data_IF_850206997402
#
_entry.id   IF_850206997402
#
_cell.length_a   1.000
_cell.length_b   1.000
_cell.length_c   1.000
_cell.angle_alpha   90.00
_cell.angle_beta   90.00
_cell.angle_gamma   90.00
#
_symmetry.space_group_name_H-M   'P 1'
#
loop_
_entity.id
_entity.type
_entity.pdbx_description
1 polymer ?
#
# COMPACT_ATOMS: atom_id res chain seq x y z
N UNK A 1 15.30 -33.88 20.63
CA UNK A 1 14.94 -34.75 19.52
C UNK A 1 14.22 -33.91 18.43
N UNK A 2 15.20 -33.44 17.71
CA UNK A 2 14.68 -32.80 16.43
C UNK A 2 14.01 -33.26 15.30
N UNK A 3 13.08 -34.18 15.12
CA UNK A 3 12.64 -35.32 13.92
C UNK A 3 13.26 -34.84 12.36
N UNK A 4 13.73 -35.62 11.82
CA UNK A 4 13.73 -35.33 10.31
C UNK A 4 12.36 -34.76 9.60
N UNK A 5 12.16 -34.09 9.23
CA UNK A 5 11.17 -33.71 8.17
C UNK A 5 12.10 -32.59 6.80
N UNK A 6 12.14 -33.55 6.35
CA UNK A 6 13.40 -33.19 4.85
C UNK A 6 13.73 -34.20 3.82
N UNK A 7 12.44 -35.12 3.75
CA UNK A 7 12.33 -36.10 2.34
C UNK A 7 11.82 -35.27 1.86
N UNK A 8 12.00 -34.87 0.41
CA UNK A 8 11.27 -34.66 -0.90
C UNK A 8 10.74 -33.40 -0.66
N UNK A 9 11.02 -31.90 -0.58
CA UNK A 9 11.13 -30.58 -0.98
C UNK A 9 11.58 -30.46 -2.63
N UNK A 10 11.41 -30.84 -3.67
CA UNK A 10 12.07 -30.72 -4.74
C UNK A 10 11.76 -28.71 -5.32
N UNK A 11 12.76 -27.58 -5.31
CA UNK A 11 11.84 -26.65 -5.79
C UNK A 11 11.98 -26.89 -6.97
N UNK A 12 10.59 -26.17 -7.40
CA UNK A 12 9.88 -26.31 -8.95
C UNK A 12 10.29 -25.06 -9.87
N UNK A 13 10.15 -23.98 -8.96
CA UNK A 13 10.39 -22.45 -9.45
C UNK A 13 11.93 -21.91 -8.96
N UNK A 14 12.31 -21.17 -9.58
CA UNK A 14 13.84 -20.43 -9.12
C UNK A 14 13.41 -19.50 -8.14
N UNK A 15 12.43 -19.16 -7.74
CA UNK A 15 12.03 -18.40 -6.19
C UNK A 15 12.20 -19.55 -5.01
N UNK A 16 11.54 -20.72 -5.11
CA UNK A 16 11.54 -21.60 -4.63
C UNK A 16 12.95 -22.52 -4.07
N UNK A 17 14.38 -22.11 -5.19
CA UNK A 17 15.57 -22.82 -5.22
C UNK A 17 16.38 -21.81 -4.49
N UNK A 18 16.00 -20.43 -4.45
CA UNK A 18 16.89 -19.25 -3.87
C UNK A 18 16.25 -19.55 -2.14
N UNK A 19 14.98 -19.31 -1.66
CA UNK A 19 14.92 -20.00 -0.79
C UNK A 19 15.21 -20.99 0.31
N UNK A 20 15.16 -22.24 -0.54
CA UNK A 20 16.00 -23.77 -0.15
C UNK A 20 17.64 -23.20 0.14
N UNK A 21 18.10 -22.92 -1.05
CA UNK A 21 19.48 -22.33 -0.66
C UNK A 21 19.38 -21.53 0.45
N UNK A 22 18.54 -20.43 0.54
CA UNK A 22 19.13 -19.09 1.91
C UNK A 22 18.61 -20.20 3.33
N UNK A 23 17.85 -21.22 3.43
CA UNK A 23 17.41 -21.46 4.54
C UNK A 23 18.80 -22.78 5.06
N UNK A 24 19.37 -23.57 3.60
CA UNK A 24 20.87 -24.22 3.82
C UNK A 24 21.73 -23.30 4.51
N UNK A 25 21.74 -22.34 3.88
CA UNK A 25 23.05 -21.37 4.42
C UNK A 25 22.92 -20.68 5.85
N UNK A 26 21.08 -20.65 6.31
CA UNK A 26 21.13 -20.40 7.60
C UNK A 26 21.40 -21.37 8.18
N UNK A 27 21.29 -22.82 8.02
CA UNK A 27 21.31 -24.06 8.72
C UNK A 27 22.63 -24.38 9.03
N UNK A 28 23.61 -24.00 7.72
CA UNK A 28 25.54 -24.30 8.14
C UNK A 28 25.95 -23.13 8.68
N UNK A 29 25.52 -22.16 8.93
CA UNK A 29 26.08 -20.82 9.80
C UNK A 29 25.72 -21.19 11.13
N UNK A 30 24.37 -21.91 11.86
CA UNK A 30 23.63 -21.86 13.09
C UNK A 30 24.77 -22.69 13.40
N UNK A 31 24.79 -24.06 12.89
CA UNK A 31 25.50 -25.07 12.92
C UNK A 31 26.75 -24.92 13.41
N UNK A 32 27.77 -23.88 12.72
CA UNK A 32 28.78 -23.67 12.75
C UNK A 32 29.32 -22.41 14.28
N UNK A 33 28.39 -21.78 14.28
CA UNK A 33 28.44 -21.22 15.29
C UNK A 33 28.19 -22.10 17.03
N UNK A 34 27.51 -23.27 16.56
CA UNK A 34 27.06 -24.35 17.82
C UNK A 34 28.17 -24.75 17.84
N UNK A 35 28.88 -25.42 16.96
CA UNK A 35 30.32 -26.08 17.24
C UNK A 35 31.05 -25.39 17.73
N UNK A 36 31.36 -23.71 17.36
CA UNK A 36 32.29 -22.99 18.25
C UNK A 36 32.33 -22.96 19.42
N UNK A 37 30.79 -23.03 20.15
CA UNK A 37 30.36 -23.27 21.25
C UNK A 37 30.52 -24.35 21.85
N UNK A 38 30.56 -25.48 21.42
CA UNK A 38 31.02 -26.97 21.55
C UNK A 38 32.35 -26.72 21.85
N UNK A 39 33.32 -26.61 21.41
CA UNK A 39 34.47 -26.54 21.43
C UNK A 39 35.89 -26.02 22.34
N UNK A 40 34.87 -25.60 23.79
CA UNK A 40 35.53 -24.69 24.49
C UNK A 40 35.46 -22.73 24.79
N UNK A 41 34.47 -22.68 24.82
CA UNK A 41 34.69 -20.89 25.33
C UNK A 41 35.10 -21.08 26.75
N UNK A 42 36.04 -20.10 27.58
CA UNK A 42 35.99 -20.07 29.19
C UNK A 42 35.28 -19.63 29.91
N UNK A 43 34.79 -19.79 30.99
CA UNK A 43 33.81 -19.91 31.76
C UNK A 43 33.45 -18.31 32.39
N UNK A 44 34.25 -17.36 31.97
CA UNK A 44 34.14 -16.29 32.56
C UNK A 44 33.58 -15.05 31.22
N UNK A 45 32.58 -15.52 30.28
CA UNK A 45 32.30 -15.02 29.71
C UNK A 45 30.72 -14.66 29.33
N UNK A 46 30.02 -14.64 30.43
CA UNK A 46 28.95 -14.84 30.32
C UNK A 46 27.83 -13.34 29.78
N UNK A 47 28.58 -12.16 30.66
CA UNK A 47 28.25 -10.83 30.47
C UNK A 47 28.20 -10.53 28.93
N UNK A 48 29.98 -10.94 28.25
CA UNK A 48 30.02 -10.95 27.02
C UNK A 48 29.44 -11.60 25.65
N UNK A 49 28.97 -12.82 26.32
CA UNK A 49 27.89 -13.35 25.13
C UNK A 49 26.69 -12.99 24.78
N UNK A 50 25.79 -12.23 25.09
CA UNK A 50 24.97 -11.50 25.09
C UNK A 50 24.93 -10.12 23.91
N UNK A 51 26.28 -9.81 24.18
CA UNK A 51 26.48 -8.78 23.37
C UNK A 51 26.80 -9.43 22.07
N UNK A 52 28.10 -10.15 21.85
CA UNK A 52 28.89 -11.09 21.14
C UNK A 52 27.70 -11.73 20.14
N UNK A 53 26.47 -12.30 20.73
CA UNK A 53 25.42 -12.58 20.43
C UNK A 53 24.61 -11.62 19.49
N UNK A 54 24.61 -10.52 19.98
CA UNK A 54 23.73 -8.85 19.29
C UNK A 54 24.55 -9.00 17.98
N UNK A 55 25.81 -8.40 17.98
CA UNK A 55 26.70 -8.02 16.71
C UNK A 55 26.66 -9.15 16.18
N UNK A 56 26.99 -10.47 16.29
CA UNK A 56 26.39 -11.80 15.06
C UNK A 56 25.18 -11.67 14.33
N UNK A 57 24.35 -11.17 15.50
CA UNK A 57 22.71 -11.19 14.69
C UNK A 57 22.83 -9.68 13.92
N UNK A 58 23.58 -8.73 14.56
CA UNK A 58 23.25 -7.85 13.73
C UNK A 58 24.13 -7.97 12.53
N UNK A 59 25.61 -8.39 11.86
CA UNK A 59 25.88 -8.77 11.05
C UNK A 59 25.08 -9.51 10.36
N UNK A 60 24.99 -10.69 10.76
CA UNK A 60 24.09 -11.64 10.41
C UNK A 60 22.58 -11.03 9.11
N UNK A 61 22.25 -10.48 10.09
CA UNK A 61 20.95 -9.38 9.05
C UNK A 61 21.16 -8.36 8.21
N UNK A 62 22.35 -7.92 8.59
CA UNK A 62 23.27 -6.90 7.50
C UNK A 62 23.78 -7.96 5.81
N UNK A 63 23.93 -8.93 6.58
CA UNK A 63 25.07 -9.64 5.37
C UNK A 63 23.43 -10.32 4.67
N UNK A 64 22.78 -10.74 5.01
CA UNK A 64 21.22 -10.83 3.98
C UNK A 64 20.50 -9.80 3.56
N UNK A 65 20.41 -8.87 4.30
CA UNK A 65 19.95 -7.25 3.68
C UNK A 65 20.86 -7.21 2.45
N UNK A 66 22.36 -7.00 2.74
CA UNK A 66 22.95 -6.74 1.53
C UNK A 66 22.82 -7.60 0.30
N UNK A 67 22.92 -9.02 0.44
CA UNK A 67 22.58 -10.58 -0.33
C UNK A 67 20.91 -10.14 -1.28
N UNK A 68 20.00 -10.02 -0.10
CA UNK A 68 18.55 -10.13 -0.66
C UNK A 68 18.73 -8.58 -1.31
N UNK A 69 19.16 -7.56 -1.15
CA UNK A 69 19.55 -6.09 -1.69
C UNK A 69 20.02 -6.74 -3.36
N UNK A 70 20.95 -7.07 -3.32
CA UNK A 70 21.60 -7.99 -4.16
C UNK A 70 21.08 -8.67 -5.28
N UNK A 71 19.66 -9.57 -4.89
CA UNK A 71 18.98 -10.11 -5.38
C UNK A 71 17.54 -9.37 -6.10
N UNK A 72 17.63 -8.33 -5.16
CA UNK A 72 16.24 -7.62 -5.80
C UNK A 72 16.99 -6.71 -7.07
N UNK A 73 18.36 -6.27 -6.21
CA UNK A 73 18.90 -6.11 -7.95
C UNK A 73 18.83 -6.36 -9.29
N UNK A 74 19.13 -7.46 -8.96
CA UNK A 74 19.16 -8.57 -10.24
C UNK A 74 17.51 -9.00 -11.05
N UNK A 75 16.61 -9.11 -9.62
CA UNK A 75 15.08 -9.39 -10.03
C UNK A 75 14.62 -8.30 -10.64
N UNK A 76 14.95 -6.70 -10.50
CA UNK A 76 15.00 -5.71 -10.95
C UNK A 76 15.28 -5.05 -12.55
N UNK A 77 16.11 -5.94 -12.62
CA UNK A 77 17.06 -5.90 -13.95
C UNK A 77 16.46 -7.11 -14.83
N UNK A 78 16.18 -7.97 -14.47
CA UNK A 78 15.73 -9.21 -15.59
C UNK A 78 14.25 -9.36 -15.62
N UNK A 79 13.81 -9.08 -14.52
CA UNK A 79 11.76 -8.43 -14.64
C UNK A 79 11.76 -7.63 -15.94
N UNK A 80 11.90 -7.94 -17.24
CA UNK A 80 11.06 -7.36 -18.08
C UNK A 80 9.35 -7.22 -17.50
N UNK A 81 8.98 -6.39 -17.40
CA UNK A 81 7.13 -6.06 -16.68
C UNK A 81 6.48 -7.66 -18.19
N UNK A 82 5.65 -8.14 -17.37
CA UNK A 82 5.20 -9.42 -18.50
C UNK A 82 4.22 -8.02 -19.28
N UNK A 83 5.08 -8.20 -20.55
CA UNK A 83 3.83 -7.56 -21.86
C UNK A 83 2.70 -7.50 -21.93
N UNK A 84 2.05 -8.63 -21.00
CA UNK A 84 0.84 -9.68 -21.43
C UNK A 84 -0.46 -8.93 -20.18
N UNK A 85 -0.01 -7.78 -19.13
CA UNK A 85 -1.14 -7.10 -19.07
C UNK A 85 -2.22 -6.31 -19.89
N UNK A 86 -3.31 -6.96 -20.11
CA UNK A 86 -4.08 -6.76 -21.80
C UNK A 86 -4.57 -5.15 -20.92
N UNK A 87 -4.69 -4.72 -20.31
CA UNK A 87 -5.20 -3.08 -20.11
C UNK A 87 -3.70 -2.52 -19.54
N UNK A 88 -3.00 -2.55 -19.48
CA UNK A 88 -1.76 -1.61 -18.74
C UNK A 88 -1.13 -0.65 -19.73
N UNK A 89 -2.11 0.75 -19.86
CA UNK A 89 -1.86 2.06 -20.86
C UNK A 89 -0.59 2.32 -20.10
N UNK A 90 0.33 2.12 -21.52
CA UNK A 90 1.78 2.99 -21.31
C UNK A 90 1.86 4.08 -20.90
N UNK A 91 0.81 5.05 -20.32
CA UNK A 91 0.93 6.20 -19.20
C UNK A 91 0.84 5.17 -17.96
N UNK A 92 0.33 4.69 -17.27
CA UNK A 92 -0.05 3.61 -16.43
C UNK A 92 1.68 3.04 -15.72
N UNK A 93 2.10 2.73 -16.51
CA UNK A 93 3.70 1.78 -16.64
C UNK A 93 4.39 2.32 -16.57
N UNK A 94 4.77 3.89 -17.14
CA UNK A 94 5.37 4.80 -16.73
C UNK A 94 5.03 5.40 -15.67
N UNK A 95 4.27 5.57 -14.94
CA UNK A 95 3.86 6.44 -14.26
C UNK A 95 3.73 5.14 -12.51
N UNK A 96 3.44 4.19 -12.78
CA UNK A 96 3.97 3.31 -11.95
C UNK A 96 5.63 2.78 -11.39
N UNK A 97 5.83 3.06 -12.97
CA UNK A 97 7.72 2.75 -12.83
C UNK A 97 8.18 3.89 -11.87
N UNK A 98 7.57 4.97 -12.18
CA UNK A 98 8.07 6.26 -11.37
C UNK A 98 7.95 6.35 -9.50
N UNK A 99 7.01 5.62 -9.72
CA UNK A 99 6.59 5.44 -8.34
C UNK A 99 7.30 4.26 -6.97
N UNK A 100 7.62 3.15 -8.20
CA UNK A 100 8.41 2.05 -7.95
C UNK A 100 9.57 2.69 -7.62
N UNK A 101 10.40 3.43 -8.46
CA UNK A 101 11.96 3.99 -8.54
C UNK A 101 11.96 5.14 -6.95
N UNK A 102 10.83 6.03 -7.03
CA UNK A 102 10.53 6.96 -6.33
C UNK A 102 10.33 6.82 -4.70
N UNK A 103 9.10 5.82 -4.71
CA UNK A 103 8.28 5.75 -3.09
C UNK A 103 9.29 4.24 -2.52
N UNK A 104 9.16 3.35 -3.73
CA UNK A 104 9.67 2.09 -2.55
C UNK A 104 11.35 1.89 -1.87
N UNK A 105 12.06 3.19 -2.50
CA UNK A 105 13.13 3.80 -1.91
C UNK A 105 13.24 4.26 -0.21
N UNK A 106 12.12 4.76 -0.34
CA UNK A 106 11.78 6.00 0.69
C UNK A 106 11.98 5.34 2.22
N UNK A 107 12.38 5.91 3.42
CA UNK A 107 11.97 5.11 4.79
C UNK A 107 10.84 6.05 5.13
N UNK A 108 10.40 7.03 4.85
CA UNK A 108 8.96 7.81 5.70
C UNK A 108 8.91 8.56 4.25
N UNK A 109 7.48 9.06 4.61
CA UNK A 109 6.55 10.10 3.93
C UNK A 109 6.61 9.91 2.26
N UNK A 110 6.58 8.27 2.24
CA UNK A 110 6.07 7.83 0.92
C UNK A 110 4.62 8.19 0.68
N UNK A 111 4.45 8.21 -0.83
CA UNK A 111 2.93 8.40 -1.53
C UNK A 111 2.68 7.11 -1.40
N UNK A 112 1.26 6.50 -0.95
CA UNK A 112 0.56 5.94 -1.41
C UNK A 112 0.40 5.57 -2.41
N UNK A 113 0.26 4.14 -3.11
CA UNK A 113 -0.51 3.73 -4.43
C UNK A 113 -1.61 3.13 -4.69
N UNK A 114 -2.60 4.26 -5.20
CA UNK A 114 -3.95 3.80 -5.15
C UNK A 114 -4.55 3.30 -6.64
N UNK A 115 -4.81 1.61 -6.50
CA UNK A 115 -5.68 1.50 -7.63
C UNK A 115 -6.89 1.01 -7.50
N UNK A 116 -7.67 1.30 -8.55
CA UNK A 116 -8.93 1.73 -8.39
C UNK A 116 -9.58 0.66 -9.54
N UNK A 117 -10.70 -0.01 -9.44
CA UNK A 117 -11.47 -0.62 -10.38
C UNK A 117 -12.09 -1.89 -10.11
N UNK A 118 -13.07 -2.00 -11.53
CA UNK A 118 -14.27 -3.01 -11.09
C UNK A 118 -13.09 -4.24 -10.63
N UNK A 119 -14.15 -5.32 -9.76
CA UNK A 119 -13.28 -6.30 -9.43
C UNK A 119 -13.29 -7.27 -10.84
N UNK A 120 -11.91 -8.50 -10.84
CA UNK A 120 -11.65 -9.12 -11.70
C UNK A 120 -10.53 -8.09 -12.83
N UNK A 121 -10.42 -6.84 -12.74
CA UNK A 121 -9.39 -5.63 -13.65
C UNK A 121 -8.19 -6.11 -13.34
N UNK A 122 -7.68 -7.09 -12.16
CA UNK A 122 -6.02 -7.70 -12.19
C UNK A 122 -5.61 -6.32 -11.26
N UNK A 123 -6.31 -5.88 -10.49
CA UNK A 123 -5.53 -4.87 -9.44
C UNK A 123 -4.29 -5.99 -8.98
N UNK A 124 -4.76 -7.04 -8.14
CA UNK A 124 -4.38 -7.88 -7.22
C UNK A 124 -3.41 -8.60 -7.57
N UNK A 125 -3.63 -8.78 -9.04
CA UNK A 125 -2.11 -9.46 -9.75
C UNK A 125 -1.28 -8.75 -9.91
N UNK A 126 -1.82 -7.24 -10.51
CA UNK A 126 -0.58 -5.71 -10.66
C UNK A 126 0.18 -5.81 -9.58
N UNK A 127 -0.88 -5.56 -8.39
CA UNK A 127 0.01 -5.30 -7.62
C UNK A 127 1.06 -6.29 -6.43
N UNK A 128 0.63 -7.57 -6.72
CA UNK A 128 1.85 -8.43 -6.41
C UNK A 128 2.65 -8.63 -7.41
N UNK A 129 2.67 -8.16 -8.44
CA UNK A 129 3.40 -8.58 -9.48
C UNK A 129 4.94 -7.32 -9.23
N UNK A 130 4.60 -6.72 -8.32
CA UNK A 130 5.57 -5.35 -7.94
C UNK A 130 7.06 -6.44 -7.74
N UNK A 131 7.91 -5.47 -8.01
CA UNK A 131 9.25 -6.44 -7.20
C UNK A 131 9.06 -5.86 -5.71
N UNK A 132 9.69 -6.82 -5.08
CA UNK A 132 10.09 -7.11 -3.72
C UNK A 132 8.53 -7.66 -2.65
N UNK A 133 9.10 -8.30 -1.47
CA UNK A 133 8.65 -8.88 -0.87
C UNK A 133 7.60 -7.79 -0.45
N UNK A 134 6.06 -7.96 -0.02
CA UNK A 134 5.10 -7.70 0.84
C UNK A 134 4.23 -7.98 1.46
N UNK A 135 3.43 -7.37 2.63
CA UNK A 135 2.39 -7.47 2.70
C UNK A 135 1.08 -7.69 2.45
N UNK A 136 0.51 -8.55 2.72
CA UNK A 136 -1.16 -8.49 2.44
C UNK A 136 -2.23 -8.85 2.94
N UNK A 137 -3.04 -7.78 3.11
CA UNK A 137 -4.49 -7.45 3.66
C UNK A 137 -5.38 -7.78 3.24
N UNK A 138 -5.94 -8.51 3.20
CA UNK A 138 -7.22 -8.83 2.60
C UNK A 138 -8.65 -8.71 3.59
N UNK A 139 -8.85 -7.17 3.56
CA UNK A 139 -9.74 -6.57 4.61
C UNK A 139 -10.07 -6.42 6.01
N UNK A 140 -8.96 -7.51 6.37
CA UNK A 140 -8.38 -7.73 8.13
C UNK A 140 -7.19 -7.40 8.19
N UNK A 141 -7.26 -6.47 9.74
CA UNK A 141 -5.44 -6.62 10.25
C UNK A 141 -5.25 -7.68 10.72
N UNK A 142 -4.09 -8.66 10.47
CA UNK A 142 -3.66 -9.35 11.16
C UNK A 142 -2.28 -9.43 11.20
N UNK A 143 -1.94 -9.83 12.73
CA UNK A 143 -0.01 -8.89 13.52
C UNK A 143 1.23 -10.09 12.82
N UNK A 144 0.34 -11.68 12.29
CA UNK A 144 1.13 -13.13 11.78
C UNK A 144 1.61 -11.96 10.30
N UNK A 145 0.82 -11.53 9.72
CA UNK A 145 0.74 -11.33 8.14
C UNK A 145 2.41 -10.22 8.34
N UNK A 146 2.02 -9.42 9.21
CA UNK A 146 2.65 -8.04 9.09
C UNK A 146 4.72 -8.67 9.54
N UNK A 147 5.36 -8.29 8.22
CA UNK A 147 6.90 -8.79 8.42
C UNK A 147 7.19 -7.07 8.08
N UNK A 148 8.65 -6.89 9.23
CA UNK A 148 9.47 -5.47 8.53
C UNK A 148 10.22 -5.43 7.66
N UNK A 149 10.57 -6.50 7.58
CA UNK A 149 11.48 -6.37 6.22
C UNK A 149 10.72 -6.71 4.41
N UNK A 150 9.23 -6.31 4.58
CA UNK A 150 8.81 -6.05 3.18
C UNK A 150 9.12 -4.72 2.63
N UNK A 151 8.94 -4.91 1.39
CA UNK A 151 10.02 -3.83 0.04
C UNK A 151 8.11 -2.79 0.40
N UNK A 152 6.95 -3.05 0.72
CA UNK A 152 5.80 -2.62 0.67
C UNK A 152 4.81 -3.52 1.31
N UNK A 153 3.08 -2.71 1.32
CA UNK A 153 2.25 -2.96 2.36
C UNK A 153 1.10 -3.09 1.01
N UNK A 154 0.05 -4.57 0.98
CA UNK A 154 -1.09 -4.23 0.09
C UNK A 154 -2.09 -4.26 0.89
N UNK A 155 -3.13 -3.16 0.78
CA UNK A 155 -4.59 -3.25 1.21
C UNK A 155 -5.38 -3.65 0.43
N UNK A 156 -5.49 -4.64 0.36
CA UNK A 156 -6.79 -4.92 -0.71
C UNK A 156 -8.66 -4.96 0.00
N UNK A 157 -9.44 -4.12 -0.80
CA UNK A 157 -10.98 -4.02 -0.48
C UNK A 157 -11.15 -3.63 1.03
N UNK A 158 -10.62 -2.01 1.56
CA UNK A 158 -10.71 -1.40 2.45
C UNK A 158 -10.85 -0.24 2.26
N UNK A 159 -12.06 0.18 2.62
CA UNK A 159 -12.79 1.47 2.68
C UNK A 159 -11.97 2.89 3.61
N UNK A 160 -11.84 3.67 3.40
CA UNK A 160 -10.77 4.83 4.43
C UNK A 160 -11.65 4.83 5.59
N UNK A 161 -12.95 5.10 5.60
CA UNK A 161 -13.87 4.75 6.97
C UNK A 161 -13.11 3.28 7.66
N UNK A 162 -13.07 2.47 6.84
CA UNK A 162 -13.22 0.98 7.52
C UNK A 162 -11.80 0.43 8.60
N UNK A 163 -10.93 1.15 7.79
CA UNK A 163 -9.59 0.92 8.93
C UNK A 163 -9.43 0.41 10.21
N UNK A 164 -9.76 1.52 10.90
CA UNK A 164 -9.88 1.39 11.99
C UNK A 164 -11.07 0.06 13.03
N UNK A 165 -12.37 0.13 11.87
CA UNK A 165 -12.97 -1.12 12.29
C UNK A 165 -12.84 -2.00 12.28
N UNK A 166 -11.86 -2.31 11.19
CA UNK A 166 -11.43 -4.00 10.61
C UNK A 166 -10.25 -3.69 11.42
N UNK A 167 -9.85 -3.34 12.67
CA UNK A 167 -9.03 -3.57 13.36
C UNK A 167 -7.49 -3.09 13.14
N UNK A 168 -7.28 -2.14 12.22
CA UNK A 168 -6.08 -1.78 11.41
C UNK A 168 -5.43 -0.62 12.58
N UNK A 169 -4.44 -0.28 12.54
CA UNK A 169 -3.64 0.61 13.29
C UNK A 169 -4.42 2.25 12.72
N UNK A 170 -4.11 2.86 12.83
CA UNK A 170 -4.42 4.80 12.23
C UNK A 170 -4.09 4.72 10.80
N UNK A 171 -5.00 4.77 9.71
CA UNK A 171 -4.77 4.55 8.69
C UNK A 171 -3.56 5.49 7.90
N UNK A 172 -3.56 6.81 8.60
CA UNK A 172 -2.65 7.70 8.34
C UNK A 172 -1.15 7.16 8.65
N UNK A 173 -0.59 6.86 9.46
CA UNK A 173 0.39 6.20 9.76
C UNK A 173 0.77 4.67 8.45
N UNK A 174 -0.28 4.28 8.38
CA UNK A 174 0.03 2.97 7.43
C UNK A 174 0.46 3.36 5.97
N UNK A 175 -0.44 4.41 5.46
CA UNK A 175 -0.79 4.96 4.32
C UNK A 175 0.70 5.81 4.15
N UNK A 176 1.06 6.78 5.56
CA UNK A 176 2.31 7.31 4.79
C UNK A 176 3.40 7.57 5.53
N UNK A 177 3.84 5.90 5.80
CA UNK A 177 5.01 5.53 6.24
C UNK A 177 5.19 6.66 7.73
N UNK A 178 4.30 6.70 8.70
CA UNK A 178 4.35 7.98 9.75
C UNK A 178 5.02 7.25 11.34
N UNK A 179 6.11 6.26 10.89
CA UNK A 179 7.35 5.55 11.46
C UNK A 179 6.17 4.81 12.70
N UNK A 180 6.59 4.63 13.96
CA UNK A 180 5.98 3.85 14.89
C UNK A 180 4.78 3.89 14.93
N UNK A 181 3.56 2.75 15.15
CA UNK A 181 2.50 2.91 16.27
C UNK A 181 2.27 1.27 16.77
N UNK A 182 1.45 1.26 17.81
CA UNK A 182 1.11 0.26 18.30
C UNK A 182 -0.16 -0.27 18.44
N UNK A 183 -0.04 -1.89 18.17
CA UNK A 183 -1.36 -2.36 17.77
C UNK A 183 -1.60 -3.64 19.17
N UNK A 184 -2.74 -4.05 19.74
CA UNK A 184 -2.76 -5.30 20.28
C UNK A 184 -2.34 -6.21 20.35
N UNK A 185 -1.85 -7.32 20.57
CA UNK A 185 -1.63 -8.57 20.66
C UNK A 185 -2.96 -9.20 21.07
N UNK A 186 -3.04 -10.38 21.08
CA UNK A 186 -4.04 -11.53 21.27
C UNK A 186 -3.95 -11.53 22.77
N UNK A 187 -2.31 -11.47 23.13
CA UNK A 187 -2.30 -11.79 24.95
C UNK A 187 -2.70 -10.55 25.16
N UNK A 188 -3.00 -9.18 25.25
CA UNK A 188 -3.49 -8.05 25.49
C UNK A 188 -2.12 -7.27 25.30
N UNK A 189 -0.93 -7.73 25.30
CA UNK A 189 -0.13 -6.67 25.03
C UNK A 189 -0.02 -6.00 23.96
N UNK A 190 0.77 -4.48 24.26
CA UNK A 190 0.41 -3.53 22.71
C UNK A 190 2.10 -3.96 22.14
N UNK A 191 2.13 -4.41 20.74
CA UNK A 191 3.40 -4.65 20.33
C UNK A 191 3.21 -3.15 19.33
N UNK A 192 4.36 -2.78 19.65
CA UNK A 192 5.32 -1.20 18.39
C UNK A 192 5.89 -2.21 17.49
N UNK A 193 5.27 -1.65 16.77
CA UNK A 193 5.39 -1.94 14.73
C UNK A 193 6.03 -0.41 14.30
N UNK A 194 7.22 -0.54 13.46
CA UNK A 194 7.42 0.46 12.45
C UNK A 194 6.92 0.45 11.29
N UNK A 195 6.03 1.22 10.73
CA UNK A 195 5.51 1.34 9.05
C UNK A 195 6.40 2.35 8.51
N UNK A 196 7.62 1.13 7.51
CA UNK A 196 8.84 1.93 6.71
C UNK A 196 8.11 1.54 6.00
N UNK A 197 7.16 1.25 5.21
CA UNK A 197 6.96 0.37 3.88
C UNK A 197 5.64 0.95 3.35
N UNK A 198 5.92 1.30 2.15
CA UNK A 198 4.80 2.13 1.34
C UNK A 198 3.70 1.76 1.33
N UNK A 199 2.38 2.07 1.50
CA UNK A 199 0.96 1.53 0.94
C UNK A 199 0.61 1.37 -0.44
N UNK A 200 -0.20 -0.04 -0.83
CA UNK A 200 -0.72 -0.07 -1.95
C UNK A 200 -2.30 -0.03 -1.61
N UNK A 201 -2.97 0.62 -2.07
CA UNK A 201 -4.25 0.24 -1.66
C UNK A 201 -5.10 -0.03 -3.09
N UNK A 202 -6.28 -1.27 -2.79
CA UNK A 202 -6.77 -1.87 -3.95
C UNK A 202 -8.16 -1.51 -3.61
N UNK A 203 -8.77 -1.11 -4.50
CA UNK A 203 -10.03 -0.23 -4.49
C UNK A 203 -11.13 -0.53 -5.78
N UNK A 204 -12.73 -0.85 -5.30
CA UNK A 204 -13.33 -1.52 -6.24
C UNK A 204 -14.20 -0.70 -7.10
N UNK A 205 -14.61 0.82 -6.15
CA UNK A 205 -15.56 1.78 -6.84
C UNK A 205 -14.36 2.86 -6.20
N UNK A 206 -14.55 4.01 -6.91
CA UNK A 206 -14.31 5.56 -6.53
C UNK A 206 -15.03 6.03 -5.32
N UNK A 207 -15.91 5.38 -4.88
CA UNK A 207 -16.59 5.47 -3.43
C UNK A 207 -15.93 5.83 -2.25
N UNK A 208 -14.75 4.64 -2.09
CA UNK A 208 -14.15 4.48 -1.52
C UNK A 208 -12.50 5.51 -1.00
N UNK A 209 -12.59 6.45 -2.11
CA UNK A 209 -11.48 7.37 -2.14
C UNK A 209 -11.86 9.08 -1.75
N UNK A 210 -13.38 8.65 -0.57
CA UNK A 210 -13.67 10.21 -0.55
C UNK A 210 -14.00 11.03 -1.71
N UNK A 211 -14.63 10.42 -2.74
CA UNK A 211 -15.04 10.82 -4.15
C UNK A 211 -14.59 11.97 -5.00
N UNK A 212 -13.05 11.28 -4.86
CA UNK A 212 -11.99 12.00 -5.77
C UNK A 212 -12.31 12.74 -7.16
N UNK A 213 -13.38 11.75 -7.65
CA UNK A 213 -13.86 12.55 -8.93
C UNK A 213 -15.04 13.46 -9.12
N UNK A 214 -15.49 13.55 -7.87
CA UNK A 214 -16.74 14.84 -7.55
C UNK A 214 -16.02 15.73 -6.44
N UNK A 215 -17.29 16.66 -6.62
CA UNK A 215 -16.93 17.58 -5.65
C UNK A 215 -17.73 17.15 -4.12
N UNK A 216 -16.65 17.20 -3.25
CA UNK A 216 -17.24 16.81 -1.85
C UNK A 216 -18.41 17.45 -1.74
N UNK A 217 -19.37 16.57 -0.74
CA UNK A 217 -20.83 17.24 -0.42
C UNK A 217 -20.76 16.77 1.12
N UNK A 218 -19.46 16.60 1.57
CA UNK A 218 -19.47 16.56 3.13
C UNK A 218 -17.46 17.43 3.59
N UNK A 219 -17.91 17.90 4.68
CA UNK A 219 -16.51 17.83 5.56
C UNK A 219 -15.58 17.32 5.23
N UNK A 220 -16.08 15.83 5.60
CA UNK A 220 -15.18 14.81 5.78
C UNK A 220 -14.57 13.91 4.28
N UNK A 221 -15.58 14.22 3.65
CA UNK A 221 -15.01 13.68 2.20
C UNK A 221 -13.94 14.88 1.63
N UNK A 222 -14.13 16.53 1.64
CA UNK A 222 -13.17 17.01 1.25
C UNK A 222 -11.49 16.83 2.06
N UNK A 223 -11.95 16.88 3.53
CA UNK A 223 -10.66 16.19 3.96
C UNK A 223 -10.25 15.01 3.36
N UNK A 224 -10.92 14.13 3.35
CA UNK A 224 -10.29 12.75 2.48
C UNK A 224 -10.00 12.67 1.07
N UNK A 225 -10.41 13.97 0.46
CA UNK A 225 -9.79 14.03 -0.59
C UNK A 225 -8.57 14.88 -0.64
N UNK A 226 -8.21 16.08 -0.16
CA UNK A 226 -7.07 16.40 0.30
C UNK A 226 -6.12 16.00 0.74
N UNK A 227 -6.45 14.67 1.52
CA UNK A 227 -5.38 13.99 2.18
C UNK A 227 -4.76 12.65 0.84
N UNK A 228 -5.51 12.48 0.33
CA UNK A 228 -5.07 11.76 -1.09
C UNK A 228 -4.68 12.51 -2.28
N UNK A 229 -4.83 13.86 -2.51
CA UNK A 229 -4.33 14.73 -3.30
C UNK A 229 -3.01 14.87 -2.65
N UNK A 230 -2.46 15.03 -1.54
CA UNK A 230 -1.01 15.11 -0.74
C UNK A 230 -0.65 14.21 -1.04
N UNK A 231 -1.04 12.72 -0.27
CA UNK A 231 -0.26 11.32 -0.01
C UNK A 231 -0.57 10.41 -1.40
N UNK A 232 -1.09 10.83 -2.01
CA UNK A 232 -1.26 9.42 -2.68
C UNK A 232 -1.16 9.90 -4.13
N UNK A 233 -0.81 8.56 -4.86
CA UNK A 233 -0.70 8.74 -6.49
C UNK A 233 -2.16 7.74 -6.83
N UNK A 234 -3.16 8.10 -8.12
CA UNK A 234 -4.13 7.06 -7.83
C UNK A 234 -4.17 6.90 -9.77
N UNK A 235 -4.47 5.79 -9.61
CA UNK A 235 -4.94 4.86 -10.85
C UNK A 235 -6.35 3.99 -10.93
N UNK A 236 -6.82 4.17 -12.07
CA UNK A 236 -8.06 3.64 -12.70
C UNK A 236 -7.44 2.61 -13.47
N UNK A 237 -8.71 1.04 -13.15
CA UNK A 237 -7.74 -0.26 -14.14
C UNK A 237 -9.47 -0.19 -14.63
N UNK A 238 -9.11 -1.00 -15.66
CA UNK A 238 -10.61 -1.54 -16.82
C UNK A 238 -11.30 -0.27 -17.20
N UNK A 239 -11.12 0.89 -17.25
CA UNK A 239 -11.78 1.82 -17.41
C UNK A 239 -11.59 2.40 -19.07
N UNK A 240 -11.77 1.39 -19.97
CA UNK A 240 -11.47 1.72 -21.60
C UNK A 240 -12.89 2.64 -22.10
N UNK A 241 -13.77 3.51 -21.02
CA UNK A 241 -15.12 3.31 -21.84
C UNK A 241 -15.20 5.28 -20.85
N UNK A 242 -14.45 5.79 -20.07
CA UNK A 242 -14.63 6.82 -19.54
C UNK A 242 -13.25 8.01 -18.63
N UNK A 243 -12.95 8.31 -20.31
CA UNK A 243 -12.82 9.93 -20.60
C UNK A 243 -13.16 10.06 -21.64
N UNK A 244 -14.95 9.83 -21.38
CA UNK A 244 -15.56 10.19 -22.95
C UNK A 244 -15.86 11.88 -22.15
N UNK A 245 -15.03 12.56 -23.04
CA UNK A 245 -15.71 13.87 -23.47
C UNK A 245 -16.62 14.45 -22.76
N UNK A 246 -16.91 15.32 -22.05
CA UNK A 246 -18.28 16.13 -21.58
C UNK A 246 -18.49 15.99 -22.79
N UNK A 247 -19.86 16.04 -22.60
CA UNK A 247 -20.71 16.49 -23.81
C UNK A 247 -20.73 17.52 -23.97
N UNK A 248 -20.40 18.34 -25.15
CA UNK A 248 -20.30 19.63 -25.69
C UNK A 248 -21.44 20.18 -25.38
N UNK A 249 -22.38 20.58 -24.22
CA UNK A 249 -23.21 20.83 -24.52
C UNK A 249 -23.40 22.02 -25.48
N UNK A 250 -23.75 21.91 -26.46
CA UNK A 250 -23.72 22.69 -27.53
C UNK A 250 -23.99 24.49 -26.37
N UNK A 251 -23.39 25.52 -27.37
CA UNK A 251 -23.61 26.49 -26.57
C UNK A 251 -25.00 26.81 -27.20
N UNK A 252 -25.88 26.97 -26.38
CA UNK A 252 -27.06 27.83 -26.73
C UNK A 252 -26.52 29.16 -27.03
N UNK A 253 -26.82 29.14 -28.24
CA UNK A 253 -26.82 30.86 -28.84
C UNK A 253 -27.90 31.62 -28.08
N UNK A 254 -27.22 32.56 -26.52
CA UNK A 254 -28.06 33.30 -25.70
C UNK A 254 -27.79 34.52 -26.83
N UNK A 255 -28.44 34.70 -27.97
CA UNK A 255 -29.14 35.54 -29.18
C UNK A 255 -30.09 35.59 -29.94
N UNK A 256 -31.04 36.63 -29.81
CA UNK A 256 -32.55 36.52 -30.37
C UNK A 256 -33.14 36.32 -29.60
N UNK A 257 -34.02 37.29 -29.30
CA UNK A 257 -34.97 38.64 -29.69
C UNK A 257 -36.13 38.92 -28.48
N UNK A 258 -35.39 41.26 -28.68
CA UNK A 258 -36.19 41.37 -27.92
C UNK A 258 -37.52 41.99 -27.84
N UNK A 259 -37.91 42.37 -26.85
CA UNK A 259 -38.90 43.63 -26.52
C UNK A 259 -40.63 43.37 -26.51
N UNK A 260 -41.04 43.82 -25.88
CA UNK A 260 -42.46 44.40 -25.63
C UNK A 260 -42.73 44.96 -23.59
N UNK A 261 -42.65 46.27 -23.74
CA UNK A 261 -43.40 47.44 -22.76
C UNK A 261 -44.56 46.65 -22.31
N UNK A 262 -44.97 46.76 -21.10
CA UNK A 262 -46.20 47.42 -20.96
C UNK A 262 -46.09 48.49 -19.33
N UNK A 263 -46.40 49.42 -18.99
CA UNK A 263 -46.18 50.39 -17.99
C UNK A 263 -47.84 50.51 -17.84
N UNK A 264 -48.50 49.92 -16.59
CA UNK A 264 -49.40 50.74 -15.85
C UNK A 264 -48.67 50.59 -14.08
N UNK A 265 -48.92 52.16 -14.11
CA UNK A 265 -48.97 52.68 -12.57
C UNK A 265 -49.97 52.99 -11.78
N UNK A 266 -49.89 52.74 -10.29
CA UNK A 266 -50.46 53.34 -9.18
C UNK A 266 -51.90 53.46 -9.49
N UNK A 267 -52.70 53.07 -8.42
CA UNK A 267 -53.70 53.30 -7.67
C UNK A 267 -54.14 53.02 -6.29
N UNK A 268 -53.94 53.59 -5.24
CA UNK A 268 -54.86 54.03 -4.31
C UNK A 268 -55.94 52.85 -3.44
N UNK A 269 -55.88 52.34 -1.84
CA UNK A 269 -57.40 52.59 -1.58
C UNK A 269 -57.99 51.12 -0.95
N UNK A 270 -57.73 50.83 0.31
CA UNK A 270 -58.53 51.78 1.24
C UNK A 270 -58.30 50.21 2.80
N UNK A 271 -58.86 50.84 4.02
CA UNK A 271 -58.70 50.54 4.77
C UNK A 271 -60.61 49.99 5.18
N UNK A 272 -60.16 48.62 5.63
CA UNK A 272 -61.58 48.25 6.99
C UNK A 272 -61.02 47.08 7.94
N UNK A 273 -61.45 46.45 8.72
CA UNK A 273 -62.34 46.90 10.05
C UNK A 273 -62.37 45.37 11.09
N UNK A 274 -61.62 45.92 12.44
CA UNK A 274 -62.64 45.91 13.34
C UNK A 274 -63.59 44.44 13.03
N UNK A 275 -63.36 43.42 13.77
CA UNK A 275 -63.55 42.48 15.34
C UNK A 275 -63.03 41.85 15.77
#
# INVERSE_FOLDING_TARGET
MFNNMNDDFIPETPEEFILVRAAELARTNVNVAMDRIRDGMPSDFSKNRLNYFKELNHIFVREQEEKMNRLEHLIFKTHAWPESFPDCTPALRRAVNRWVKQELRRTSGAKCLILIGPSGTGKTSFAKSLPGYYNYFDGQWRLDIWKNFTSYSIFDNIGWDEFEEKGFPNKKHILIQNGYFKVPHETGVLIEINCTQPAIMLLNQGLHEGQLGRPPITYEEERVAMFWKEHAIIYRMGSNEYFYKKPLVPAHDENQVSSSSTIVSDDELKASGAE
#
